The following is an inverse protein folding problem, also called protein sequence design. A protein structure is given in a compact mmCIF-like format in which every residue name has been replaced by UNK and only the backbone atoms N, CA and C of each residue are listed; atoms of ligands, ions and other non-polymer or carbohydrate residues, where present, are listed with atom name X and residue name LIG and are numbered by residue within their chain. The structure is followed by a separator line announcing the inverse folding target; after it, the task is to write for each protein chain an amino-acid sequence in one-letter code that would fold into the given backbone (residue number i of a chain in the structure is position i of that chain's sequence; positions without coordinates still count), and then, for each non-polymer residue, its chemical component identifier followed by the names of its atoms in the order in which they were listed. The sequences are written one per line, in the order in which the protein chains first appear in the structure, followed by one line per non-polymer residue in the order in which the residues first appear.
data_IF_951665703029
#
_entry.id   IF_951665703029
#
_cell.length_a   1.000
_cell.length_b   1.000
_cell.length_c   1.000
_cell.angle_alpha   90.00
_cell.angle_beta   90.00
_cell.angle_gamma   90.00
#
_symmetry.space_group_name_H-M   'P 1'
#
loop_
_entity.id
_entity.type
_entity.pdbx_description
1 polymer ?
#
# COMPACT_ATOMS: atom_id res chain seq x y z
N UNK A 1 30.46 -10.84 -23.89
CA UNK A 1 30.55 -11.36 -22.26
C UNK A 1 30.88 -12.57 -22.28
N UNK A 2 31.87 -12.58 -21.73
CA UNK A 2 32.25 -14.47 -21.17
C UNK A 2 31.62 -14.34 -19.51
N UNK A 3 29.95 -15.24 -19.55
CA UNK A 3 29.98 -15.96 -18.31
C UNK A 3 30.07 -17.19 -17.81
N UNK A 4 30.54 -18.07 -18.71
CA UNK A 4 30.88 -19.62 -18.17
C UNK A 4 31.74 -19.42 -17.14
N UNK A 5 31.40 -20.61 -16.55
CA UNK A 5 32.87 -20.62 -15.09
C UNK A 5 33.53 -21.75 -15.50
N UNK A 6 35.08 -20.95 -15.06
CA UNK A 6 36.39 -22.26 -15.49
C UNK A 6 35.89 -23.62 -14.71
N UNK A 7 36.92 -24.63 -15.41
CA UNK A 7 36.33 -26.10 -14.84
C UNK A 7 37.51 -26.60 -14.06
N UNK A 8 38.36 -25.43 -13.27
CA UNK A 8 38.99 -25.70 -12.43
C UNK A 8 39.27 -24.53 -11.61
N UNK A 9 38.08 -24.12 -11.10
CA UNK A 9 37.71 -23.04 -9.78
C UNK A 9 37.43 -23.96 -9.15
N UNK A 10 37.42 -23.16 -7.58
CA UNK A 10 36.80 -23.70 -6.43
C UNK A 10 35.71 -23.59 -6.33
N UNK A 11 34.98 -24.22 -5.41
CA UNK A 11 33.32 -23.65 -5.64
C UNK A 11 32.80 -22.56 -5.07
N UNK A 12 33.55 -21.58 -3.60
CA UNK A 12 33.50 -20.16 -3.96
C UNK A 12 33.35 -19.68 -4.59
N UNK A 13 34.48 -19.58 -5.67
CA UNK A 13 34.84 -18.75 -6.68
C UNK A 13 33.75 -18.99 -7.84
N UNK A 14 32.97 -20.21 -7.55
CA UNK A 14 31.95 -20.77 -8.35
C UNK A 14 30.93 -19.78 -8.23
N UNK A 15 30.21 -19.76 -7.30
CA UNK A 15 29.27 -19.24 -6.11
C UNK A 15 29.55 -17.77 -6.32
N UNK A 16 30.49 -17.09 -6.34
CA UNK A 16 31.05 -15.68 -6.70
C UNK A 16 30.93 -15.39 -7.97
N UNK A 17 31.34 -15.80 -9.10
CA UNK A 17 30.87 -15.61 -10.50
C UNK A 17 29.79 -15.69 -10.68
N UNK A 18 29.11 -17.03 -10.77
CA UNK A 18 27.38 -17.04 -10.26
C UNK A 18 26.24 -15.63 -10.23
N UNK A 19 26.78 -15.15 -8.84
CA UNK A 19 26.50 -13.70 -8.33
C UNK A 19 26.53 -12.73 -8.99
N UNK A 20 27.98 -12.73 -9.56
CA UNK A 20 29.09 -11.50 -10.56
C UNK A 20 27.93 -11.33 -11.62
N UNK A 21 27.27 -12.63 -12.13
CA UNK A 21 26.64 -12.82 -13.82
C UNK A 21 25.52 -12.16 -13.55
N UNK A 22 24.62 -12.34 -12.22
CA UNK A 22 23.16 -12.33 -12.19
C UNK A 22 22.98 -10.93 -11.47
N UNK A 23 24.04 -9.99 -11.25
CA UNK A 23 23.97 -8.77 -10.63
C UNK A 23 24.19 -7.83 -12.00
N UNK A 24 25.24 -8.35 -13.08
CA UNK A 24 25.05 -7.44 -14.28
C UNK A 24 23.61 -7.65 -14.98
N UNK A 25 22.96 -8.88 -15.24
CA UNK A 25 21.73 -9.02 -15.51
C UNK A 25 20.80 -8.35 -15.13
N UNK A 26 20.78 -8.18 -13.74
CA UNK A 26 19.74 -7.67 -12.46
C UNK A 26 19.94 -6.51 -13.04
N UNK A 27 21.20 -5.31 -13.57
CA UNK A 27 21.11 -3.94 -14.32
C UNK A 27 22.08 -3.40 -12.90
N UNK A 28 22.39 -4.24 -11.73
CA UNK A 28 22.81 -3.28 -10.77
C UNK A 28 24.56 -2.93 -11.26
N UNK A 29 25.19 -3.59 -11.95
CA UNK A 29 26.44 -3.72 -12.51
C UNK A 29 26.82 -3.47 -13.98
N UNK A 30 27.98 -2.27 -14.67
CA UNK A 30 27.80 -1.86 -15.51
C UNK A 30 29.27 -3.04 -16.18
N UNK A 31 29.05 -2.86 -17.56
CA UNK A 31 30.23 -3.99 -18.05
C UNK A 31 31.68 -3.84 -17.72
N UNK A 32 32.25 -2.34 -17.45
CA UNK A 32 33.08 -2.38 -17.13
C UNK A 32 33.63 -2.98 -15.73
N UNK A 33 32.33 -2.87 -14.99
CA UNK A 33 32.15 -3.20 -13.54
C UNK A 33 32.24 -4.52 -13.34
N UNK A 34 31.55 -5.51 -14.38
CA UNK A 34 31.33 -6.75 -14.48
C UNK A 34 33.27 -7.37 -14.69
N UNK A 35 33.36 -6.74 -15.71
CA UNK A 35 34.69 -7.51 -16.16
C UNK A 35 35.97 -7.31 -15.33
N UNK A 36 36.21 -5.89 -14.31
CA UNK A 36 36.89 -5.81 -13.77
C UNK A 36 36.74 -6.94 -12.56
N UNK A 37 35.92 -6.79 -11.86
CA UNK A 37 35.23 -7.77 -10.48
C UNK A 37 35.13 -9.24 -11.11
N UNK A 38 35.40 -10.23 -12.35
CA UNK A 38 35.48 -10.86 -13.06
C UNK A 38 36.40 -11.65 -12.57
N UNK A 39 37.39 -10.80 -13.46
CA UNK A 39 39.30 -10.83 -13.23
C UNK A 39 39.99 -10.98 -12.02
N UNK A 40 39.80 -10.30 -11.24
CA UNK A 40 39.78 -10.35 -10.06
C UNK A 40 39.60 -11.11 -8.88
N UNK A 41 38.41 -11.43 -9.37
CA UNK A 41 38.06 -13.52 -8.70
C UNK A 41 38.22 -14.23 -8.87
N UNK A 42 39.16 -13.97 -11.00
CA UNK A 42 39.59 -15.10 -11.42
C UNK A 42 41.41 -14.98 -10.90
N UNK A 43 41.80 -14.30 -10.24
CA UNK A 43 43.57 -13.77 -9.62
C UNK A 43 44.14 -13.80 -10.83
N UNK A 44 43.61 -12.29 -12.13
CA UNK A 44 44.38 -12.30 -13.37
C UNK A 44 45.08 -11.07 -12.93
N UNK A 45 45.85 -11.08 -12.66
CA UNK A 45 46.73 -9.25 -12.39
C UNK A 45 46.92 -9.04 -13.79
N UNK A 46 46.46 -7.70 -14.04
CA UNK A 46 46.79 -6.92 -15.38
C UNK A 46 48.52 -7.16 -16.07
N UNK A 47 48.81 -7.60 -17.20
CA UNK A 47 49.51 -7.75 -17.75
C UNK A 47 49.20 -7.08 -19.02
N UNK A 48 50.42 -5.83 -19.46
CA UNK A 48 51.05 -4.85 -19.62
C UNK A 48 50.43 -4.80 -21.20
N UNK A 49 49.43 -3.58 -21.74
CA UNK A 49 49.61 -3.11 -23.04
C UNK A 49 50.19 -1.31 -22.69
N UNK A 50 50.91 -1.32 -23.41
CA UNK A 50 51.80 0.11 -23.24
C UNK A 50 51.25 1.41 -23.95
N UNK A 51 51.56 2.73 -23.30
CA UNK A 51 52.07 3.72 -23.90
C UNK A 51 50.75 4.88 -25.01
N UNK A 52 50.31 5.48 -25.12
CA UNK A 52 50.46 7.11 -24.59
C UNK A 52 50.24 8.03 -24.27
N UNK A 53 50.57 9.18 -23.17
CA UNK A 53 49.97 9.87 -23.11
C UNK A 53 49.59 10.80 -21.87
N UNK A 54 50.82 12.41 -21.49
CA UNK A 54 51.12 12.70 -20.71
C UNK A 54 50.17 13.96 -20.24
N UNK A 55 50.22 14.08 -18.56
CA UNK A 55 50.42 15.19 -18.07
C UNK A 55 49.98 15.09 -16.68
N UNK A 56 50.43 16.04 -15.92
CA UNK A 56 50.79 15.64 -14.66
C UNK A 56 50.07 16.93 -13.03
N UNK A 57 50.77 16.34 -11.95
CA UNK A 57 50.64 17.01 -10.81
C UNK A 57 48.58 17.76 -10.03
N UNK A 58 48.58 17.38 -8.97
CA UNK A 58 49.41 16.96 -7.59
C UNK A 58 47.99 16.71 -6.39
N UNK A 59 49.55 15.68 -5.32
CA UNK A 59 48.62 15.99 -3.85
C UNK A 59 47.14 16.02 -3.66
N UNK A 60 46.39 15.34 -3.08
CA UNK A 60 46.81 14.56 -2.08
C UNK A 60 45.61 13.46 -1.23
N UNK A 61 45.30 12.75 -0.40
CA UNK A 61 46.42 12.18 0.41
C UNK A 61 46.22 10.81 1.17
N UNK A 62 46.25 10.92 2.45
CA UNK A 62 46.18 9.26 3.45
C UNK A 62 44.49 9.27 4.05
N UNK A 63 43.92 8.11 3.74
CA UNK A 63 43.70 7.42 4.76
C UNK A 63 43.50 5.97 4.72
N UNK A 64 44.03 5.06 5.65
CA UNK A 64 43.60 3.65 5.51
C UNK A 64 42.03 3.53 5.42
N UNK A 65 41.88 2.35 5.12
CA UNK A 65 40.65 1.45 5.67
C UNK A 65 40.76 0.61 6.24
N UNK A 66 39.32 0.64 7.66
CA UNK A 66 39.61 -0.33 8.93
C UNK A 66 38.35 -1.21 8.30
N UNK A 67 38.42 -2.57 7.92
CA UNK A 67 36.84 -2.87 8.01
C UNK A 67 36.34 -2.99 9.06
N UNK A 68 35.43 -2.60 9.81
CA UNK A 68 34.44 -2.75 11.25
C UNK A 68 33.44 -3.93 10.99
N UNK A 69 33.58 -5.25 11.19
CA UNK A 69 32.13 -6.01 11.39
C UNK A 69 30.75 -5.35 12.42
N UNK A 70 29.78 -5.66 11.83
CA UNK A 70 28.88 -5.67 12.88
C UNK A 70 28.80 -6.21 13.99
N UNK A 71 28.59 -5.87 14.98
CA UNK A 71 28.26 -6.60 16.54
C UNK A 71 27.33 -5.45 17.74
N UNK A 72 27.08 -5.75 18.30
CA UNK A 72 25.95 -5.13 19.00
C UNK A 72 26.38 -4.73 20.06
N UNK A 73 25.77 -3.26 19.94
CA UNK A 73 25.53 -2.66 21.63
C UNK A 73 24.22 -2.41 22.12
N UNK A 74 23.99 -3.27 22.98
CA UNK A 74 22.89 -2.93 24.21
C UNK A 74 23.12 -1.68 24.87
N UNK A 75 22.64 -0.68 25.08
CA UNK A 75 22.75 0.60 26.22
C UNK A 75 21.17 0.70 26.78
N UNK A 76 21.32 0.29 28.18
CA UNK A 76 19.92 0.59 29.34
C UNK A 76 19.74 2.26 29.23
N UNK A 77 18.28 2.16 29.43
CA UNK A 77 17.46 3.35 29.58
C UNK A 77 18.26 4.32 30.95
N UNK A 78 18.58 5.32 30.87
CA UNK A 78 18.40 6.19 32.03
C UNK A 78 17.29 7.41 31.92
N UNK A 79 16.22 7.38 32.64
CA UNK A 79 15.31 8.06 32.81
C UNK A 79 15.65 9.92 33.32
N UNK A 80 15.34 10.75 32.68
CA UNK A 80 15.75 11.85 33.27
C UNK A 80 14.20 13.06 33.13
N UNK A 81 13.37 13.48 33.76
CA UNK A 81 12.06 13.93 33.28
C UNK A 81 12.56 15.51 33.34
N UNK A 82 11.61 16.39 32.85
CA UNK A 82 11.51 17.63 32.94
C UNK A 82 10.71 18.16 32.26
N UNK A 83 9.91 18.85 33.19
CA UNK A 83 7.88 19.38 33.22
C UNK A 83 9.05 20.71 32.14
N UNK A 84 7.96 21.01 30.63
CA UNK A 84 7.23 22.63 30.02
C UNK A 84 5.91 22.50 30.12
N UNK A 85 5.15 23.21 30.04
CA UNK A 85 3.86 23.47 30.29
C UNK A 85 3.69 24.14 28.59
N UNK A 86 3.00 24.01 27.31
CA UNK A 86 2.27 24.86 26.81
C UNK A 86 0.68 24.03 25.82
N UNK A 87 -0.36 24.76 26.96
CA UNK A 87 -1.72 24.53 26.35
C UNK A 87 -2.30 24.95 25.09
N UNK A 88 -2.47 24.61 24.20
CA UNK A 88 -2.82 24.63 22.89
C UNK A 88 -3.56 23.71 21.85
N UNK A 89 -4.28 22.34 22.41
CA UNK A 89 -4.19 21.25 21.49
C UNK A 89 -5.91 21.04 21.56
N UNK A 90 -6.69 21.79 22.44
CA UNK A 90 -7.99 21.13 22.43
C UNK A 90 -8.63 21.71 21.43
N UNK A 91 -8.79 21.98 19.90
CA UNK A 91 -9.79 22.59 19.18
C UNK A 91 -9.65 21.35 18.04
N UNK A 92 -8.75 20.94 17.41
CA UNK A 92 -8.65 19.97 16.84
C UNK A 92 -8.92 18.56 16.58
N UNK A 93 -9.97 17.85 17.76
CA UNK A 93 -10.16 16.60 17.38
C UNK A 93 -11.64 16.90 17.43
N UNK A 94 -12.14 17.95 17.52
CA UNK A 94 -13.88 17.70 17.56
C UNK A 94 -14.67 17.96 16.08
N UNK A 95 -14.15 17.83 14.77
CA UNK A 95 -14.16 17.25 13.50
C UNK A 95 -13.77 16.10 12.90
N UNK A 96 -13.42 15.06 14.02
CA UNK A 96 -12.41 13.72 13.34
C UNK A 96 -12.98 12.74 13.99
N UNK A 97 -14.28 12.50 14.40
CA UNK A 97 -15.33 10.97 15.04
C UNK A 97 -16.27 10.48 14.27
N UNK A 98 -16.48 9.67 13.84
CA UNK A 98 -16.88 8.27 15.13
C UNK A 98 -15.53 7.32 14.77
N UNK A 99 -16.18 6.20 16.19
CA UNK A 99 -15.05 5.43 15.73
C UNK A 99 -14.21 5.28 16.25
N UNK A 100 -13.75 4.36 17.62
CA UNK A 100 -12.04 4.20 17.83
C UNK A 100 -11.36 4.38 16.96
N UNK A 101 -9.95 5.58 17.64
CA UNK A 101 -9.01 5.49 16.45
C UNK A 101 -8.06 3.93 16.61
N UNK A 102 -8.05 3.12 15.28
CA UNK A 102 -7.58 2.29 15.17
C UNK A 102 -6.10 2.45 15.51
N UNK A 103 -5.77 1.38 16.61
CA UNK A 103 -4.31 1.10 16.97
C UNK A 103 -3.36 2.00 15.92
N UNK A 104 -2.57 2.34 15.82
CA UNK A 104 -0.76 2.59 15.31
C UNK A 104 -0.28 0.94 15.46
N UNK A 105 -1.36 -0.27 15.63
CA UNK A 105 -0.42 -1.66 15.67
C UNK A 105 0.45 -2.07 14.55
N UNK A 106 0.45 -0.88 13.39
CA UNK A 106 1.71 -1.13 12.31
C UNK A 106 3.09 -0.67 12.87
N UNK A 107 2.92 0.50 13.79
CA UNK A 107 4.01 1.16 14.51
C UNK A 107 4.94 0.32 15.65
N UNK A 108 3.61 -0.27 16.46
CA UNK A 108 3.86 -1.08 17.27
C UNK A 108 4.46 -2.38 16.70
N UNK A 109 4.18 -3.12 15.92
CA UNK A 109 5.06 -4.42 14.80
C UNK A 109 6.32 -3.86 14.34
N UNK A 110 7.10 -2.62 14.67
CA UNK A 110 8.44 -2.25 14.59
C UNK A 110 8.94 -2.19 15.79
N UNK A 111 8.37 -2.04 17.05
CA UNK A 111 9.10 -2.25 18.28
C UNK A 111 8.90 -3.99 18.41
N UNK A 112 8.19 -4.67 17.98
CA UNK A 112 8.49 -6.08 18.32
C UNK A 112 9.72 -6.56 17.76
N UNK A 113 10.33 -6.68 18.75
CA UNK A 113 11.61 -8.11 18.01
C UNK A 113 10.99 -9.19 17.79
N UNK A 114 11.55 -9.98 16.72
CA UNK A 114 11.66 -10.98 15.67
C UNK A 114 11.38 -11.61 16.74
N UNK A 115 10.02 -12.65 17.09
CA UNK A 115 9.84 -13.71 18.51
C UNK A 115 10.88 -15.03 18.09
N UNK A 116 12.41 -14.69 17.93
CA UNK A 116 13.09 -15.14 18.39
C UNK A 116 12.50 -16.39 20.01
N UNK A 117 11.99 -17.66 19.36
CA UNK A 117 11.88 -18.43 20.09
C UNK A 117 12.50 -18.92 21.20
N UNK A 118 11.26 -18.26 22.43
CA UNK A 118 12.68 -18.04 23.47
C UNK A 118 13.68 -19.30 23.96
N UNK A 119 14.57 -19.97 24.42
CA UNK A 119 15.52 -20.94 24.61
C UNK A 119 14.33 -21.81 25.69
N UNK A 120 13.56 -21.39 26.04
CA UNK A 120 12.44 -21.74 27.18
C UNK A 120 11.45 -22.64 26.04
N UNK A 121 11.16 -22.27 25.08
CA UNK A 121 10.51 -22.96 23.93
C UNK A 121 11.36 -23.87 23.08
N UNK A 122 12.49 -23.59 22.97
CA UNK A 122 13.54 -24.54 21.91
C UNK A 122 14.08 -25.71 22.93
N UNK A 123 14.13 -25.57 24.24
CA UNK A 123 14.26 -25.96 24.86
C UNK A 123 13.18 -27.47 25.45
N UNK A 124 12.21 -26.93 25.60
CA UNK A 124 10.58 -27.42 25.39
C UNK A 124 10.20 -28.18 24.28
N UNK A 125 10.88 -27.97 22.82
CA UNK A 125 10.74 -28.77 21.65
C UNK A 125 11.87 -29.94 21.77
N UNK A 126 13.55 -29.68 22.24
CA UNK A 126 14.22 -30.29 22.56
C UNK A 126 14.08 -31.62 23.63
N UNK A 127 13.15 -31.07 24.88
CA UNK A 127 13.11 -32.07 25.52
C UNK A 127 11.73 -32.92 25.72
N UNK A 128 11.33 -32.51 24.51
CA UNK A 128 10.46 -33.95 24.02
C UNK A 128 10.94 -35.37 23.91
N UNK A 129 11.52 -35.83 24.70
CA UNK A 129 11.94 -37.11 24.49
C UNK A 129 11.35 -37.94 23.20
N UNK A 130 11.91 -38.63 22.53
CA UNK A 130 11.23 -39.45 21.48
C UNK A 130 10.58 -40.47 21.54
N UNK A 131 9.80 -40.59 22.27
CA UNK A 131 9.08 -41.97 22.95
C UNK A 131 8.14 -41.31 24.04
N UNK A 132 8.01 -40.14 24.53
CA UNK A 132 5.98 -39.48 24.69
C UNK A 132 6.19 -38.94 23.78
N UNK A 133 4.43 -39.06 23.31
CA UNK A 133 3.47 -38.36 22.37
C UNK A 133 3.82 -38.28 20.92
N UNK A 134 3.50 -39.59 20.40
CA UNK A 134 3.01 -39.53 19.11
C UNK A 134 1.78 -39.25 18.83
N UNK A 135 0.64 -39.17 20.15
CA UNK A 135 -0.31 -38.19 20.05
C UNK A 135 -0.45 -36.74 20.16
N UNK A 136 0.49 -36.30 20.62
CA UNK A 136 0.27 -34.88 21.66
C UNK A 136 1.24 -34.33 20.06
N UNK A 137 2.08 -34.89 18.93
CA UNK A 137 2.32 -34.21 18.01
C UNK A 137 1.13 -34.20 16.81
N UNK A 138 0.09 -34.73 17.25
CA UNK A 138 -1.12 -34.79 16.19
C UNK A 138 -2.15 -33.54 16.64
N UNK A 139 -2.12 -33.13 17.87
CA UNK A 139 -2.58 -31.68 18.16
C UNK A 139 -2.01 -30.53 17.88
N UNK A 140 -1.34 -30.50 17.74
CA UNK A 140 -0.01 -30.00 17.34
C UNK A 140 -0.46 -29.60 15.49
N UNK A 141 -1.05 -28.57 14.76
CA UNK A 141 -1.64 -28.27 13.66
C UNK A 141 -0.20 -28.30 12.82
N UNK A 142 0.09 -28.98 11.98
CA UNK A 142 1.13 -28.88 11.02
C UNK A 142 1.31 -27.37 10.76
N UNK A 143 2.57 -26.88 10.11
CA UNK A 143 2.44 -25.92 9.30
C UNK A 143 1.67 -25.94 8.39
N UNK A 144 1.30 -25.23 7.58
CA UNK A 144 0.30 -24.77 6.60
C UNK A 144 1.87 -25.51 5.41
N UNK A 145 1.27 -26.29 4.34
CA UNK A 145 2.22 -26.85 3.17
C UNK A 145 1.98 -25.55 2.15
N UNK A 146 3.10 -25.09 1.92
CA UNK A 146 3.36 -24.07 0.84
C UNK A 146 2.04 -24.18 -0.12
N UNK A 147 1.32 -23.55 -0.69
CA UNK A 147 0.67 -24.11 -1.16
C UNK A 147 0.93 -23.83 -2.75
N UNK A 148 0.77 -24.94 -3.72
CA UNK A 148 1.28 -24.21 -5.48
C UNK A 148 0.56 -23.42 -5.92
N UNK A 149 1.54 -22.07 -5.86
CA UNK A 149 1.29 -21.39 -7.53
C UNK A 149 1.58 -21.89 -8.64
N UNK A 150 0.24 -22.03 -9.72
CA UNK A 150 0.46 -22.51 -10.72
C UNK A 150 1.41 -22.40 -11.68
N UNK A 151 2.17 -23.08 -11.82
CA UNK A 151 3.46 -22.89 -12.66
C UNK A 151 4.22 -21.59 -13.65
N UNK A 152 4.92 -20.90 -13.13
CA UNK A 152 5.74 -19.87 -13.84
C UNK A 152 4.92 -18.67 -13.99
N UNK A 153 5.38 -17.29 -13.23
CA UNK A 153 5.18 -15.92 -13.07
C UNK A 153 5.16 -15.25 -14.27
N UNK A 154 4.81 -15.65 -15.17
CA UNK A 154 4.37 -14.58 -16.30
C UNK A 154 3.47 -13.53 -16.14
N UNK A 155 3.43 -12.49 -15.97
CA UNK A 155 2.78 -11.67 -15.84
C UNK A 155 1.87 -11.43 -16.87
N UNK A 156 0.68 -11.90 -16.92
CA UNK A 156 -0.70 -11.46 -17.99
C UNK A 156 -1.32 -10.08 -18.14
N UNK A 157 0.07 -8.97 -18.65
CA UNK A 157 -0.53 -7.46 -18.56
C UNK A 157 -1.03 -7.82 -20.11
N UNK A 158 -2.52 -7.73 -20.59
CA UNK A 158 -3.21 -7.52 -21.72
C UNK A 158 -3.61 -5.85 -21.12
N UNK A 159 -3.16 -5.12 -19.76
CA UNK A 159 -3.56 -3.88 -19.67
C UNK A 159 -1.99 -3.40 -18.28
N UNK A 160 -1.70 -2.42 -18.60
CA UNK A 160 -0.49 -1.46 -17.84
C UNK A 160 -0.86 -0.84 -16.86
N UNK A 161 -2.10 -0.94 -16.88
CA UNK A 161 -2.75 0.30 -15.46
C UNK A 161 -3.41 0.19 -15.20
N UNK A 162 -3.92 0.47 -13.69
CA UNK A 162 -5.93 0.68 -13.46
C UNK A 162 -6.77 1.17 -14.03
N UNK A 163 -5.42 2.43 -14.24
CA UNK A 163 -7.19 3.67 -15.12
C UNK A 163 -7.70 3.27 -16.04
N UNK A 164 -6.62 2.07 -16.74
CA UNK A 164 -7.43 1.61 -17.77
C UNK A 164 -8.89 0.35 -17.39
N UNK A 165 -8.03 -0.40 -16.52
CA UNK A 165 -8.95 -1.09 -15.75
C UNK A 165 -10.13 -0.76 -15.61
N UNK A 166 -10.14 0.06 -14.92
CA UNK A 166 -11.26 1.08 -14.25
C UNK A 166 -12.21 1.57 -15.85
N UNK A 167 -11.67 2.29 -17.02
CA UNK A 167 -12.62 2.09 -17.98
C UNK A 167 -12.92 1.45 -18.69
N UNK A 168 -12.53 0.21 -18.87
CA UNK A 168 -12.72 -1.13 -19.06
C UNK A 168 -13.97 -1.84 -18.31
N UNK A 169 -14.10 -1.47 -16.78
CA UNK A 169 -14.71 -2.21 -16.09
C UNK A 169 -16.07 -1.13 -16.01
N UNK A 170 -16.22 0.10 -16.52
CA UNK A 170 -17.19 1.14 -16.57
C UNK A 170 -17.49 0.75 -18.21
N UNK A 171 -17.33 0.19 -18.98
CA UNK A 171 -18.17 -0.44 -20.49
C UNK A 171 -18.57 -1.86 -20.05
N UNK A 172 -17.88 -2.97 -19.86
CA UNK A 172 -18.28 -4.45 -19.17
C UNK A 172 -19.15 -4.59 -18.14
N UNK A 173 -19.05 -3.75 -17.19
CA UNK A 173 -20.17 -3.37 -16.23
C UNK A 173 -20.63 -2.20 -15.84
N UNK A 174 -21.19 -1.81 -16.77
CA UNK A 174 -22.10 -0.61 -16.79
C UNK A 174 -23.08 -0.77 -15.59
N UNK A 175 -23.89 -0.12 -15.00
CA UNK A 175 -24.43 0.05 -13.70
C UNK A 175 -24.19 -1.29 -12.68
N UNK A 176 -23.61 -2.05 -12.59
CA UNK A 176 -23.01 -3.04 -11.89
C UNK A 176 -22.74 -1.81 -10.85
N UNK A 177 -22.91 -2.33 -9.52
CA UNK A 177 -22.31 -1.87 -8.08
C UNK A 177 -20.37 -2.33 -8.30
N UNK A 178 -19.73 -0.82 -7.91
CA UNK A 178 -18.41 -0.98 -7.75
C UNK A 178 -17.60 -0.84 -6.27
N UNK A 179 -18.57 0.11 -5.74
CA UNK A 179 -18.31 0.57 -4.14
C UNK A 179 -19.50 0.78 -3.47
N UNK A 180 -19.87 -0.03 -1.97
CA UNK A 180 -20.90 0.13 -1.52
C UNK A 180 -20.30 0.46 -0.37
N UNK A 181 -21.11 1.42 0.65
CA UNK A 181 -20.12 1.79 1.74
C UNK A 181 -21.50 2.07 2.42
N UNK A 182 -21.71 1.08 3.68
CA UNK A 182 -22.28 0.87 4.81
C UNK A 182 -22.25 1.58 5.95
N UNK A 183 -23.35 2.01 6.98
CA UNK A 183 -23.29 2.70 7.87
C UNK A 183 -23.02 1.93 8.96
N UNK A 184 -23.03 2.63 10.33
CA UNK A 184 -22.57 2.62 11.62
C UNK A 184 -24.00 0.93 12.31
N UNK A 185 -24.90 1.25 11.40
CA UNK A 185 -26.10 0.09 11.78
C UNK A 185 -26.39 -1.10 10.66
N UNK A 186 -25.13 -1.31 10.02
CA UNK A 186 -25.41 -2.26 9.01
C UNK A 186 -26.18 -2.09 8.15
N UNK A 187 -26.88 -0.30 7.26
CA UNK A 187 -27.40 -0.20 6.12
C UNK A 187 -26.65 0.23 5.09
N UNK A 188 -27.25 0.24 4.02
CA UNK A 188 -26.60 1.08 2.97
C UNK A 188 -26.59 2.25 2.71
N UNK A 189 -25.57 3.16 2.99
CA UNK A 189 -25.25 4.06 2.56
C UNK A 189 -25.32 5.25 1.66
N UNK A 190 -24.03 4.75 1.07
CA UNK A 190 -24.03 5.32 -0.33
C UNK A 190 -23.60 3.98 -1.78
N UNK A 191 -23.84 3.98 -2.76
CA UNK A 191 -23.58 3.01 -3.82
C UNK A 191 -23.05 4.18 -4.96
N UNK A 192 -21.95 3.34 -5.80
CA UNK A 192 -21.52 4.06 -6.43
C UNK A 192 -21.20 2.46 -7.44
N UNK A 193 -21.46 2.85 -8.72
CA UNK A 193 -21.72 2.13 -10.10
C UNK A 193 -20.20 2.46 -11.15
N UNK A 194 -19.72 1.34 -11.63
CA UNK A 194 -18.63 1.15 -12.32
C UNK A 194 -18.13 2.48 -13.06
N UNK A 195 -19.70 2.49 -13.94
CA UNK A 195 -19.85 3.61 -15.05
C UNK A 195 -19.54 5.11 -14.37
N UNK A 196 -20.78 5.31 -13.07
CA UNK A 196 -20.25 6.28 -12.53
C UNK A 196 -18.99 6.76 -12.16
N UNK A 197 -18.06 5.67 -10.97
CA UNK A 197 -17.20 6.38 -10.86
C UNK A 197 -15.97 6.31 -11.64
N UNK A 198 -16.20 5.65 -12.90
CA UNK A 198 -15.18 6.52 -13.94
C UNK A 198 -15.72 7.44 -14.64
N UNK A 199 -17.02 7.78 -14.63
CA UNK A 199 -17.23 9.27 -14.98
C UNK A 199 -16.75 10.34 -13.80
N UNK A 200 -17.18 10.24 -12.66
CA UNK A 200 -16.28 10.99 -11.98
C UNK A 200 -14.83 10.84 -12.08
N UNK A 201 -13.70 10.35 -11.89
CA UNK A 201 -12.36 10.22 -12.14
C UNK A 201 -12.04 10.69 -13.62
N UNK A 202 -12.29 10.71 -14.62
CA UNK A 202 -12.50 10.82 -16.07
C UNK A 202 -12.91 12.22 -16.11
N UNK A 203 -14.39 13.38 -15.38
CA UNK A 203 -14.33 14.22 -15.05
C UNK A 203 -13.38 15.19 -14.27
N UNK A 204 -12.61 14.86 -12.89
CA UNK A 204 -11.83 14.96 -12.65
C UNK A 204 -10.29 14.98 -13.49
N UNK A 205 -9.92 14.37 -13.78
CA UNK A 205 -9.02 14.23 -14.65
C UNK A 205 -8.64 15.63 -16.09
N UNK A 206 -10.13 15.47 -16.59
CA UNK A 206 -10.60 16.51 -17.64
C UNK A 206 -10.08 17.80 -16.86
N UNK A 207 -10.47 18.15 -16.08
CA UNK A 207 -10.34 19.64 -15.20
C UNK A 207 -8.75 19.76 -14.91
N UNK A 208 -8.02 18.71 -14.49
CA UNK A 208 -6.69 18.59 -14.05
C UNK A 208 -6.20 19.09 -15.35
N UNK A 209 -6.11 18.48 -16.29
CA UNK A 209 -5.54 18.54 -17.96
C UNK A 209 -5.84 19.75 -18.65
N UNK A 210 -6.93 20.48 -18.33
CA UNK A 210 -7.30 21.80 -19.17
C UNK A 210 -7.20 22.96 -18.29
N UNK A 211 -7.02 23.26 -16.56
CA UNK A 211 -7.42 23.75 -15.99
C UNK A 211 -6.04 24.18 -15.13
N UNK A 212 -5.22 23.10 -14.71
CA UNK A 212 -4.19 22.64 -13.24
C UNK A 212 -2.85 23.30 -14.12
N UNK A 213 -2.48 23.62 -15.56
CA UNK A 213 -1.39 24.07 -15.92
C UNK A 213 -0.39 22.74 -15.26
N UNK A 214 -0.92 21.41 -15.15
CA UNK A 214 0.05 20.69 -14.72
C UNK A 214 0.72 19.63 -15.65
N UNK A 215 2.16 18.85 -15.77
CA UNK A 215 2.46 18.01 -16.66
C UNK A 215 2.18 16.53 -16.21
N UNK A 216 2.66 15.76 -17.14
CA UNK A 216 2.01 14.56 -16.61
C UNK A 216 3.61 13.99 -15.66
N UNK A 217 3.41 13.59 -14.31
CA UNK A 217 3.95 13.13 -13.47
C UNK A 217 3.92 14.69 -11.98
N UNK A 218 3.30 15.42 -12.46
CA UNK A 218 2.52 16.16 -11.37
C UNK A 218 1.93 16.10 -10.04
N UNK A 219 2.79 16.54 -9.10
CA UNK A 219 1.90 16.06 -7.86
C UNK A 219 0.21 16.56 -7.33
N UNK A 220 -0.26 16.19 -6.69
CA UNK A 220 -1.61 16.57 -6.61
C UNK A 220 -2.17 15.83 -5.06
N UNK A 221 -2.02 16.33 -3.69
CA UNK A 221 -2.70 16.33 -2.75
C UNK A 221 -4.38 15.74 -2.88
N UNK A 222 -4.32 14.89 -2.30
CA UNK A 222 -5.69 14.28 -1.93
C UNK A 222 -6.17 14.45 -0.65
N UNK A 223 -6.87 15.40 -0.20
CA UNK A 223 -7.47 15.34 1.40
C UNK A 223 -9.20 15.04 1.41
N UNK A 224 -9.24 13.50 2.44
CA UNK A 224 -10.90 13.59 2.10
C UNK A 224 -11.03 12.87 3.44
N UNK A 225 -12.24 12.54 3.89
CA UNK A 225 -12.59 12.21 5.57
C UNK A 225 -12.73 10.92 5.16
N UNK A 226 -12.46 9.89 6.53
CA UNK A 226 -13.03 8.27 6.13
C UNK A 226 -14.16 8.01 5.48
N UNK A 227 -15.12 8.68 5.78
CA UNK A 227 -16.29 8.20 5.40
C UNK A 227 -16.38 8.62 3.64
N UNK A 228 -15.38 9.55 3.05
CA UNK A 228 -15.63 10.24 1.51
C UNK A 228 -14.93 8.64 0.95
N UNK A 229 -14.71 7.42 0.89
CA UNK A 229 -14.47 6.28 0.30
C UNK A 229 -14.38 6.97 -1.32
N UNK A 230 -15.64 7.13 -1.70
CA UNK A 230 -16.03 7.26 -3.21
C UNK A 230 -15.54 8.35 -3.64
N UNK A 231 -15.05 9.14 -3.01
CA UNK A 231 -15.39 10.90 -3.54
C UNK A 231 -13.19 10.97 -3.52
N UNK A 232 -12.76 9.87 -2.30
CA UNK A 232 -11.60 10.02 -2.86
C UNK A 232 -10.93 8.84 -3.77
N UNK A 233 -11.68 7.86 -3.84
CA UNK A 233 -11.67 6.69 -5.21
C UNK A 233 -11.48 7.62 -6.49
N UNK A 234 -12.87 8.29 -6.09
CA UNK A 234 -12.75 9.17 -7.86
C UNK A 234 -11.43 10.41 -7.85
N UNK A 235 -11.12 11.02 -6.76
CA UNK A 235 -10.12 11.83 -7.22
C UNK A 235 -8.96 10.88 -7.65
N UNK A 236 -8.42 9.86 -6.99
CA UNK A 236 -7.10 8.82 -7.13
C UNK A 236 -7.28 8.78 -8.60
N UNK A 237 -8.45 7.73 -8.85
CA UNK A 237 -8.77 7.34 -10.48
C UNK A 237 -8.37 8.64 -11.53
N UNK A 238 -9.04 9.83 -10.73
CA UNK A 238 -8.62 10.93 -11.92
C UNK A 238 -7.32 11.53 -12.13
N UNK A 239 -6.23 11.77 -11.30
CA UNK A 239 -4.88 11.82 -10.94
C UNK A 239 -4.59 10.58 -11.71
N UNK A 240 -4.54 9.18 -11.85
CA UNK A 240 -4.53 8.29 -12.97
C UNK A 240 -4.31 8.40 -14.50
N UNK A 241 -5.74 8.61 -14.39
CA UNK A 241 -6.45 9.31 -15.66
C UNK A 241 -5.64 10.54 -16.12
N UNK A 242 -5.06 11.63 -15.42
CA UNK A 242 -4.58 12.63 -16.05
C UNK A 242 -2.83 12.31 -16.33
N UNK A 243 -2.19 11.13 -15.78
CA UNK A 243 -1.33 11.42 -15.63
C UNK A 243 -0.46 11.89 -14.60
N UNK A 244 -0.91 12.19 -13.61
CA UNK A 244 -0.01 12.96 -12.25
C UNK A 244 -0.34 12.05 -11.32
N UNK A 245 0.92 12.35 -10.15
CA UNK A 245 0.78 11.41 -9.45
C UNK A 245 0.32 11.72 -8.01
N UNK A 246 -0.69 10.91 -7.46
CA UNK A 246 -1.40 11.69 -6.33
C UNK A 246 -0.07 11.43 -5.11
N UNK A 247 -1.33 12.22 -4.07
CA UNK A 247 -0.26 12.36 -2.87
C UNK A 247 -1.35 12.39 -1.62
N UNK A 248 -2.00 11.00 -1.23
CA UNK A 248 -2.53 10.78 0.10
C UNK A 248 -2.69 11.39 1.08
N UNK A 249 -3.38 12.20 1.77
CA UNK A 249 -2.91 13.00 2.78
C UNK A 249 -4.04 12.55 4.13
N UNK A 250 -3.72 12.10 4.85
CA UNK A 250 -4.89 11.36 5.85
C UNK A 250 -5.28 13.18 6.57
N UNK A 251 -6.78 13.14 6.87
CA UNK A 251 -7.04 14.14 7.30
C UNK A 251 -6.81 14.84 9.17
N UNK A 252 -6.31 13.45 9.22
CA UNK A 252 -5.71 13.59 10.85
C UNK A 252 -4.44 13.80 11.02
N UNK A 253 -3.57 13.78 9.83
CA UNK A 253 -2.18 14.55 9.62
C UNK A 253 -2.11 16.10 10.18
N UNK A 254 -1.30 16.35 11.23
CA UNK A 254 -1.47 17.61 11.15
C UNK A 254 -1.29 18.88 10.19
N UNK A 255 -1.66 19.74 10.23
CA UNK A 255 -1.70 20.86 9.27
C UNK A 255 -0.62 21.13 8.73
N UNK A 256 0.96 21.17 9.78
CA UNK A 256 1.90 21.58 9.93
C UNK A 256 3.07 20.46 8.93
N UNK A 257 2.25 19.71 8.97
CA UNK A 257 3.06 18.19 8.58
C UNK A 257 2.55 17.92 6.90
N UNK A 258 1.48 18.32 6.66
CA UNK A 258 0.53 18.35 5.59
C UNK A 258 1.13 19.33 4.49
N UNK A 259 1.91 20.82 5.32
CA UNK A 259 2.28 21.41 4.53
C UNK A 259 3.79 20.97 4.52
N UNK A 260 4.40 20.76 4.74
CA UNK A 260 5.52 19.84 4.96
C UNK A 260 5.81 18.96 3.94
N UNK A 261 4.95 18.68 3.62
CA UNK A 261 4.63 17.11 2.71
C UNK A 261 4.32 17.84 1.23
N UNK A 262 3.40 19.06 1.32
CA UNK A 262 3.23 19.66 0.26
C UNK A 262 4.45 20.27 -0.28
N UNK A 263 5.11 21.04 0.22
CA UNK A 263 6.66 21.87 -0.16
C UNK A 263 7.63 20.38 -0.65
N UNK A 264 8.00 19.71 0.59
CA UNK A 264 8.52 18.70 -0.08
C UNK A 264 8.48 17.99 -1.87
N UNK A 265 6.86 17.56 -1.75
CA UNK A 265 6.69 17.15 -3.22
C UNK A 265 6.47 18.30 -4.33
N UNK A 266 6.54 19.54 -3.64
CA UNK A 266 5.97 20.47 -5.01
C UNK A 266 4.73 20.61 -5.60
N UNK A 267 3.70 20.57 -5.12
CA UNK A 267 2.48 20.33 -5.19
C UNK A 267 2.42 21.58 -4.89
N UNK A 268 1.53 21.86 -6.36
CA UNK A 268 1.06 23.18 -6.62
C UNK A 268 -0.99 22.88 -6.94
N UNK A 269 -1.78 21.90 -6.65
CA UNK A 269 -2.93 21.14 -6.72
C UNK A 269 -3.22 20.32 -5.63
N UNK A 270 -4.43 20.51 -4.60
CA UNK A 270 -4.88 19.66 -3.73
C UNK A 270 -6.48 20.23 -3.84
N UNK A 271 -6.59 18.16 -4.82
CA UNK A 271 -7.96 18.11 -3.85
C UNK A 271 -8.83 17.48 -3.14
N UNK A 272 -9.91 18.23 -2.64
CA UNK A 272 -10.64 17.84 -1.06
C UNK A 272 -12.19 17.80 -1.76
N UNK A 273 -12.70 17.16 -0.61
CA UNK A 273 -14.06 17.45 -0.40
C UNK A 273 -14.72 18.68 -0.09
N UNK A 274 -15.75 18.98 -0.29
CA UNK A 274 -16.47 20.10 0.54
C UNK A 274 -16.82 20.36 2.06
N UNK A 275 -16.69 19.25 2.76
CA UNK A 275 -16.47 19.10 4.12
C UNK A 275 -15.19 19.23 4.34
N UNK A 276 -14.15 18.52 3.79
CA UNK A 276 -13.08 18.99 4.42
C UNK A 276 -12.33 20.02 4.18
N UNK A 277 -12.84 20.80 3.00
CA UNK A 277 -12.53 22.20 2.71
C UNK A 277 -13.41 23.01 3.90
N UNK A 278 -14.27 23.39 4.17
CA UNK A 278 -15.15 23.52 5.08
C UNK A 278 -14.01 23.93 6.54
N UNK A 279 -13.84 22.61 7.23
CA UNK A 279 -13.08 22.81 7.93
C UNK A 279 -11.49 23.54 7.95
N UNK A 280 -10.79 23.13 6.83
CA UNK A 280 -9.83 23.74 6.81
C UNK A 280 -9.77 25.99 6.43
N UNK A 281 -10.82 25.77 5.57
CA UNK A 281 -11.34 27.38 5.69
C UNK A 281 -12.06 28.08 7.60
N UNK A 282 -12.88 26.79 8.07
CA UNK A 282 -12.80 27.74 9.54
C UNK A 282 -11.43 27.41 10.10
N UNK A 283 -10.84 27.01 9.99
CA UNK A 283 -9.73 27.02 10.76
C UNK A 283 -8.20 27.88 10.48
N UNK A 284 -8.95 28.38 9.25
CA UNK A 284 -8.01 29.56 8.88
C UNK A 284 -8.46 30.57 9.00
N UNK A 285 -10.22 30.87 9.56
CA UNK A 285 -10.47 32.13 9.72
C UNK A 285 -9.95 32.55 11.64
N UNK A 286 -9.98 30.95 12.44
CA UNK A 286 -9.80 31.13 13.70
C UNK A 286 -8.26 30.96 13.85
N UNK A 287 -7.51 31.14 12.98
CA UNK A 287 -5.74 31.08 13.22
C UNK A 287 -5.56 32.53 12.63
N UNK A 288 -6.48 32.74 12.18
CA UNK A 288 -6.07 34.24 11.49
C UNK A 288 -4.66 33.88 9.94
N UNK A 289 -4.62 33.14 9.95
CA UNK A 289 -3.34 32.53 8.94
C UNK A 289 -3.75 31.69 8.08
N UNK A 290 -3.12 31.92 6.89
CA UNK A 290 -3.03 31.30 5.70
C UNK A 290 -2.37 29.56 5.73
N UNK A 291 -3.52 28.56 5.72
CA UNK A 291 -2.89 27.14 6.30
C UNK A 291 -2.14 27.06 4.73
N UNK A 292 -2.12 27.47 3.73
CA UNK A 292 -1.58 26.81 2.39
C UNK A 292 -0.11 26.85 2.34
N UNK A 293 0.60 26.25 1.64
CA UNK A 293 2.19 27.14 0.79
C UNK A 293 1.40 27.90 -0.09
N UNK A 294 2.13 29.29 -0.27
CA UNK A 294 2.76 29.77 -1.46
C UNK A 294 1.84 29.26 -2.74
N UNK A 295 0.87 29.63 -3.27
CA UNK A 295 0.59 29.39 -4.76
C UNK A 295 -0.18 28.04 -4.81
N UNK A 296 -0.25 27.05 -3.95
CA UNK A 296 -1.50 25.63 -3.13
C UNK A 296 -3.02 25.91 -4.07
N UNK A 297 -3.38 25.89 -5.10
CA UNK A 297 -4.72 25.45 -5.55
C UNK A 297 -5.14 24.79 -5.07
N UNK A 298 -6.57 24.90 -4.47
CA UNK A 298 -7.46 23.85 -3.79
C UNK A 298 -9.12 24.11 -4.90
N UNK A 299 -8.94 22.81 -4.61
CA UNK A 299 -10.20 22.54 -5.81
C UNK A 299 -10.92 21.84 -4.96
N UNK A 300 -12.27 21.69 -4.82
CA UNK A 300 -13.46 21.14 -4.64
C UNK A 300 -14.04 20.02 -5.64
N UNK A 301 -13.77 18.61 -5.39
CA UNK A 301 -14.51 17.54 -6.33
C UNK A 301 -15.80 17.25 -6.69
N UNK A 302 -16.43 17.60 -5.77
CA UNK A 302 -17.99 18.27 -5.80
C UNK A 302 -18.08 19.28 -7.05
N UNK A 303 -17.87 20.01 -6.95
CA UNK A 303 -18.30 21.39 -7.50
C UNK A 303 -17.71 20.89 -9.37
N UNK A 304 -17.23 19.73 -9.61
CA UNK A 304 -16.72 19.46 -11.00
C UNK A 304 -17.73 18.69 -11.62
N UNK A 305 -18.81 18.29 -11.32
CA UNK A 305 -19.89 17.77 -11.82
C UNK A 305 -19.45 16.05 -12.07
N UNK A 306 -20.13 15.79 -13.41
CA UNK A 306 -19.50 14.66 -13.82
C UNK A 306 -19.65 14.49 -15.14
N UNK A 307 -18.63 13.51 -15.71
CA UNK A 307 -18.40 13.42 -17.39
C UNK A 307 -19.75 12.90 -17.98
N UNK A 308 -19.72 13.14 -19.24
CA UNK A 308 -20.56 12.81 -19.99
C UNK A 308 -20.10 12.45 -21.59
N UNK A 309 -19.95 10.98 -21.48
CA UNK A 309 -19.07 10.67 -22.76
C UNK A 309 -20.04 10.94 -24.03
N UNK A 310 -19.18 11.35 -24.73
CA UNK A 310 -19.65 11.42 -26.30
C UNK A 310 -19.85 10.39 -27.20
N UNK A 311 -20.79 9.88 -27.96
CA UNK A 311 -21.07 9.03 -28.93
C UNK A 311 -19.93 8.88 -30.08
N UNK A 312 -19.82 10.13 -30.29
CA UNK A 312 -19.22 10.31 -31.27
C UNK A 312 -17.65 10.51 -30.95
N UNK A 313 -17.28 10.85 -30.30
CA UNK A 313 -16.00 10.66 -29.35
C UNK A 313 -15.10 9.65 -29.12
N UNK A 314 -13.56 9.14 -29.77
CA UNK A 314 -12.98 7.99 -29.11
C UNK A 314 -12.98 7.91 -27.84
N UNK A 315 -12.15 7.24 -27.23
CA UNK A 315 -11.51 6.62 -26.00
C UNK A 315 -10.83 7.84 -25.66
N UNK A 316 -11.18 8.91 -24.78
CA UNK A 316 -9.75 10.00 -24.40
C UNK A 316 -8.44 9.22 -24.08
N UNK A 317 -7.30 10.12 -24.67
CA UNK A 317 -5.95 9.44 -24.86
C UNK A 317 -5.59 9.47 -23.27
N UNK A 318 -5.24 8.18 -23.03
CA UNK A 318 -4.50 8.12 -21.75
C UNK A 318 -2.67 7.87 -21.71
N UNK A 319 -1.86 9.18 -21.56
CA UNK A 319 -0.70 9.34 -20.84
C UNK A 319 -0.61 8.95 -19.30
N UNK A 320 0.13 8.12 -19.37
CA UNK A 320 0.70 7.31 -18.08
C UNK A 320 1.70 7.73 -17.54
N UNK A 321 1.99 8.52 -16.29
CA UNK A 321 3.17 8.39 -15.73
C UNK A 321 3.71 7.39 -15.03
N UNK A 322 4.92 7.40 -14.86
CA UNK A 322 5.23 5.74 -14.38
C UNK A 322 5.05 5.85 -12.78
N UNK A 323 4.89 6.66 -11.76
CA UNK A 323 4.92 7.09 -11.09
C UNK A 323 3.12 7.26 -10.53
N UNK A 324 2.31 6.43 -9.97
CA UNK A 324 1.38 6.23 -9.59
C UNK A 324 0.77 7.59 -8.06
N UNK A 325 1.25 7.16 -7.30
CA UNK A 325 1.08 7.82 -6.47
C UNK A 325 2.23 7.69 -5.18
N UNK A 326 2.33 8.85 -4.26
CA UNK A 326 3.22 9.07 -2.98
C UNK A 326 2.72 8.28 -1.73
N UNK A 327 3.12 7.19 -0.70
CA UNK A 327 2.39 7.25 0.48
C UNK A 327 3.06 7.82 0.92
N UNK A 328 2.53 8.46 2.57
CA UNK A 328 3.76 9.05 3.53
C UNK A 328 2.95 8.48 4.83
N UNK A 329 4.14 8.02 5.18
CA UNK A 329 4.45 7.26 6.59
C UNK A 329 4.54 8.03 7.52
N UNK A 330 4.75 8.02 8.75
CA UNK A 330 5.37 8.69 10.54
C UNK A 330 6.69 7.70 10.30
N UNK A 331 7.36 8.06 10.83
CA UNK A 331 8.45 7.45 11.14
C UNK A 331 8.66 7.47 12.57
N UNK A 332 9.53 6.64 13.58
CA UNK A 332 9.63 6.11 14.85
C UNK A 332 10.14 7.51 15.47
N UNK A 333 11.39 8.50 14.63
CA UNK A 333 11.40 9.70 15.03
C UNK A 333 10.80 10.58 14.66
N UNK A 334 9.32 10.47 14.31
CA UNK A 334 8.55 11.81 14.03
C UNK A 334 7.95 12.36 12.65
N UNK A 335 9.34 12.05 11.83
CA UNK A 335 9.55 12.25 10.80
C UNK A 335 8.46 11.72 9.78
N UNK A 336 7.79 12.38 8.99
CA UNK A 336 6.74 11.92 7.35
C UNK A 336 8.15 11.62 6.35
N UNK A 337 7.77 9.98 6.26
CA UNK A 337 8.71 9.93 4.37
C UNK A 337 8.12 9.24 3.28
N UNK A 338 7.69 9.72 2.63
CA UNK A 338 7.24 9.32 1.27
C UNK A 338 8.04 8.13 0.68
N UNK A 339 6.74 7.41 0.15
CA UNK A 339 7.24 5.67 0.07
C UNK A 339 6.82 6.18 -1.78
N UNK A 340 7.77 6.29 -2.53
CA UNK A 340 7.41 6.64 -3.96
C UNK A 340 6.60 5.03 -4.45
N UNK A 341 5.50 5.11 -5.40
CA UNK A 341 4.90 4.20 -5.88
C UNK A 341 4.40 4.49 -7.56
N UNK A 342 5.27 3.24 -8.47
CA UNK A 342 4.74 2.99 -9.78
C UNK A 342 3.29 2.34 -9.96
N UNK A 343 3.08 2.22 -11.37
CA UNK A 343 2.09 2.17 -11.59
C UNK A 343 2.05 0.23 -12.09
N UNK A 344 3.31 0.06 -12.28
CA UNK A 344 4.31 -1.20 -12.64
C UNK A 344 4.38 -1.75 -11.71
N UNK A 345 4.63 -1.68 -10.05
CA UNK A 345 4.71 -1.93 -9.28
C UNK A 345 2.85 -2.25 -8.12
N UNK A 346 2.28 -1.57 -8.51
CA UNK A 346 0.62 -1.87 -8.11
C UNK A 346 0.40 -2.88 -8.99
N UNK A 347 0.52 -3.05 -10.19
CA UNK A 347 -0.06 -4.12 -11.42
C UNK A 347 0.89 -5.16 -10.81
N UNK A 348 2.00 -5.13 -10.47
CA UNK A 348 2.94 -6.85 -10.27
C UNK A 348 2.26 -6.69 -8.87
N UNK A 349 1.56 -5.87 -7.76
CA UNK A 349 1.00 -6.29 -5.93
C UNK A 349 0.10 -6.96 -6.56
N UNK A 350 -1.16 -6.46 -7.78
CA UNK A 350 -2.49 -7.02 -8.16
C UNK A 350 -1.98 -8.22 -8.61
N UNK A 351 -1.23 -8.55 -9.58
CA UNK A 351 -1.42 -9.71 -10.20
C UNK A 351 -0.72 -11.11 -9.41
N UNK A 352 -0.12 -10.70 -8.24
CA UNK A 352 0.18 -11.64 -6.90
C UNK A 352 -0.50 -11.79 -5.38
N UNK A 353 -1.59 -10.73 -6.15
CA UNK A 353 -2.92 -10.64 -5.25
C UNK A 353 -3.51 -11.89 -5.55
N UNK A 354 -4.00 -11.62 -6.57
CA UNK A 354 -4.72 -12.91 -7.34
C UNK A 354 -4.54 -14.35 -6.92
N UNK A 355 -3.16 -14.34 -7.47
CA UNK A 355 -2.30 -15.34 -7.30
C UNK A 355 -2.12 -16.26 -6.35
N UNK A 356 -2.11 -15.01 -5.17
CA UNK A 356 -1.59 -15.52 -3.54
C UNK A 356 -3.19 -16.27 -3.44
N UNK A 357 -4.22 -15.45 -3.36
CA UNK A 357 -5.69 -15.87 -2.76
C UNK A 357 -6.49 -16.76 -3.49
N UNK A 358 -6.02 -17.10 -4.89
CA UNK A 358 -6.71 -18.14 -5.77
C UNK A 358 -6.41 -19.40 -5.30
N UNK A 359 -5.14 -19.31 -4.74
CA UNK A 359 -4.45 -20.90 -4.04
C UNK A 359 -5.09 -21.60 -2.81
N UNK A 360 -6.24 -20.51 -2.56
CA UNK A 360 -7.37 -21.20 -1.27
C UNK A 360 -8.25 -22.18 -1.70
N UNK A 361 -8.38 -23.34 -1.10
CA UNK A 361 -9.02 -24.32 -1.66
C UNK A 361 -10.51 -23.73 -1.58
N UNK A 362 -11.20 -23.24 -0.65
CA UNK A 362 -12.43 -22.60 -0.21
C UNK A 362 -12.70 -21.57 -1.69
N UNK A 363 -11.48 -21.06 -2.34
CA UNK A 363 -12.03 -20.22 -3.44
C UNK A 363 -12.26 -21.19 -4.91
N UNK A 364 -13.62 -21.55 -5.08
CA UNK A 364 -13.60 -22.37 -6.20
C UNK A 364 -14.15 -21.52 -7.76
N UNK A 365 -13.75 -20.05 -7.57
CA UNK A 365 -14.61 -19.38 -8.77
C UNK A 365 -13.27 -18.43 -8.78
N UNK A 366 -12.88 -18.38 -9.76
CA UNK A 366 -11.48 -17.06 -10.10
C UNK A 366 -12.27 -15.61 -9.63
N UNK A 367 -11.24 -14.85 -8.49
CA UNK A 367 -11.22 -13.80 -8.33
C UNK A 367 -11.16 -12.09 -8.93
N UNK A 368 -10.81 -12.22 -10.03
CA UNK A 368 -10.33 -11.53 -11.23
C UNK A 368 -11.38 -11.78 -12.42
N UNK A 369 -12.20 -11.08 -12.95
CA UNK A 369 -13.22 -10.60 -13.92
C UNK A 369 -12.57 -10.56 -15.16
N UNK A 370 -12.48 -11.20 -15.95
CA UNK A 370 -12.10 -10.80 -17.42
C UNK A 370 -12.62 -9.14 -17.50
N UNK A 371 -11.08 -8.73 -18.43
CA UNK A 371 -11.53 -7.12 -18.64
C UNK A 371 -11.92 -7.29 -20.42
N UNK A 372 -12.31 -7.95 -21.07
CA UNK A 372 -12.71 -8.46 -22.34
C UNK A 372 -13.98 -8.72 -22.25
N UNK A 373 -14.58 -9.23 -21.75
CA UNK A 373 -16.16 -10.22 -22.07
C UNK A 373 -16.63 -10.00 -20.27
N UNK A 374 -18.09 -9.48 -20.25
CA UNK A 374 -18.88 -9.13 -19.31
C UNK A 374 -18.75 -10.77 -18.70
N UNK A 375 -18.62 -10.94 -17.59
CA UNK A 375 -18.78 -12.33 -16.36
C UNK A 375 -19.83 -12.21 -15.47
N UNK A 376 -20.41 -12.94 -15.13
CA UNK A 376 -21.88 -13.37 -14.46
C UNK A 376 -21.71 -13.36 -13.06
N UNK A 377 -19.84 -14.73 -12.78
CA UNK A 377 -19.52 -14.15 -11.53
C UNK A 377 -19.19 -12.84 -11.02
N UNK A 378 -19.81 -12.86 -9.77
CA UNK A 378 -19.02 -11.39 -9.17
C UNK A 378 -18.89 -12.29 -7.68
N UNK A 379 -17.93 -11.73 -6.69
CA UNK A 379 -17.43 -11.97 -5.19
C UNK A 379 -17.53 -10.32 -5.10
N UNK A 380 -17.77 -10.66 -3.49
CA UNK A 380 -17.96 -9.52 -2.71
C UNK A 380 -16.74 -9.90 -1.45
N UNK A 381 -16.17 -8.20 -2.02
CA UNK A 381 -14.78 -7.76 -1.13
C UNK A 381 -15.09 -7.23 0.26
N UNK A 382 -15.51 -7.49 0.91
CA UNK A 382 -15.41 -6.51 2.41
C UNK A 382 -14.51 -6.34 2.88
N UNK A 383 -13.91 -4.73 3.43
CA UNK A 383 -12.97 -4.18 3.78
C UNK A 383 -13.81 -3.28 5.08
N UNK A 384 -12.97 -3.37 6.10
CA UNK A 384 -13.20 -2.18 7.45
C UNK A 384 -11.80 -1.38 7.40
N UNK A 385 -10.75 -1.54 6.67
CA UNK A 385 -9.96 -1.25 6.53
C UNK A 385 -10.14 0.64 5.90
N UNK A 386 -9.20 1.37 5.92
CA UNK A 386 -9.05 2.87 5.43
C UNK A 386 -8.53 2.53 3.95
N UNK A 387 -9.35 3.35 3.28
CA UNK A 387 -8.70 3.01 1.81
C UNK A 387 -7.59 4.08 1.40
N UNK A 388 -7.22 5.32 2.39
CA UNK A 388 -6.83 6.76 1.74
C UNK A 388 -5.04 6.20 2.12
N UNK A 389 -4.88 4.77 2.79
CA UNK A 389 -3.69 4.37 3.09
C UNK A 389 -3.04 2.98 3.11
N UNK A 390 -1.93 2.50 3.02
CA UNK A 390 -1.02 1.46 3.38
C UNK A 390 -2.17 0.51 2.92
N UNK A 391 -2.79 -0.90 3.25
CA UNK A 391 -3.37 -2.17 3.19
C UNK A 391 -4.64 -2.07 2.48
N UNK A 392 -5.56 -0.41 3.19
CA UNK A 392 -6.65 -0.48 2.80
C UNK A 392 -6.53 0.28 1.63
N UNK A 393 -5.74 1.16 0.93
CA UNK A 393 -5.18 1.73 -0.37
C UNK A 393 -5.22 0.49 -1.28
N UNK A 394 -4.20 -0.49 -0.89
CA UNK A 394 -4.10 -2.22 -1.73
C UNK A 394 -4.97 -2.52 -1.97
N UNK A 395 -6.30 -2.80 -1.68
CA UNK A 395 -6.85 -3.55 -0.99
C UNK A 395 -8.37 -2.96 -1.74
N UNK A 396 -8.47 -1.46 -1.88
CA UNK A 396 -9.27 -0.53 -2.77
C UNK A 396 -8.78 -0.39 -3.92
N UNK A 397 -7.41 -0.86 -4.32
CA UNK A 397 -6.98 -0.76 -6.05
C UNK A 397 -6.96 -1.88 -6.54
N UNK A 398 -7.15 -3.16 -5.55
CA UNK A 398 -7.68 -4.45 -6.07
C UNK A 398 -9.22 -4.87 -6.01
N UNK A 399 -9.86 -4.61 -5.64
CA UNK A 399 -10.97 -4.35 -6.16
C UNK A 399 -11.75 -4.19 -7.30
N UNK A 400 -10.79 -2.39 -7.87
CA UNK A 400 -10.93 -2.21 -9.33
C UNK A 400 -10.59 -3.26 -10.41
N UNK A 401 -8.95 -3.95 -9.84
CA UNK A 401 -8.28 -4.85 -10.77
C UNK A 401 -9.36 -5.74 -11.01
N UNK A 402 -9.63 -6.53 -9.36
CA UNK A 402 -10.75 -7.39 -9.84
C UNK A 402 -11.88 -7.55 -10.21
N UNK A 403 -12.42 -6.44 -10.39
CA UNK A 403 -13.65 -6.15 -10.90
C UNK A 403 -14.75 -6.70 -9.95
N UNK A 404 -14.73 -6.78 -8.31
CA UNK A 404 -15.37 -7.32 -7.73
C UNK A 404 -16.26 -6.29 -6.54
N UNK A 405 -16.85 -6.14 -6.22
CA UNK A 405 -17.92 -5.40 -5.13
C UNK A 405 -16.54 -5.11 -4.05
N UNK A 406 -16.50 -3.72 -3.75
CA UNK A 406 -15.89 -3.59 -2.57
C UNK A 406 -17.05 -3.19 -1.06
N UNK A 407 -17.09 -3.62 -0.81
CA UNK A 407 -18.57 -2.87 0.33
C UNK A 407 -17.22 -2.47 1.56
N UNK A 408 -17.06 -1.38 1.97
CA UNK A 408 -16.73 -0.58 2.87
C UNK A 408 -17.62 -0.36 4.01
N UNK A 409 -17.21 -1.42 5.18
CA UNK A 409 -18.41 -0.68 6.58
C UNK A 409 -17.31 -0.27 7.75
N UNK A 410 -17.58 0.66 8.79
CA UNK A 410 -16.96 0.99 9.81
C UNK A 410 -16.61 0.41 10.99
N UNK A 411 -15.29 0.21 11.47
CA UNK A 411 -14.75 0.07 12.63
C UNK A 411 -15.73 -0.52 13.59
N UNK A 412 -16.79 0.56 14.10
CA UNK A 412 -17.58 0.63 14.75
C UNK A 412 -18.76 -0.26 14.93
N UNK A 413 -18.94 -0.80 13.46
CA UNK A 413 -19.63 -1.73 13.80
C UNK A 413 -19.91 -2.99 14.60
N UNK A 414 -18.47 -3.27 14.58
CA UNK A 414 -17.68 -4.47 16.04
C UNK A 414 -18.30 -4.46 16.73
N UNK A 415 -18.61 -3.19 17.26
CA UNK A 415 -19.36 -2.87 18.93
C UNK A 415 -20.63 -3.23 18.88
N UNK A 416 -21.23 -3.60 18.35
CA UNK A 416 -22.99 -3.86 18.07
C UNK A 416 -22.70 -5.67 18.19
N UNK A 417 -23.39 -6.36 19.09
CA UNK A 417 -22.84 -7.94 19.08
C UNK A 417 -23.23 -8.22 18.06
N UNK A 418 -22.89 -9.05 17.29
CA UNK A 418 -23.63 -10.30 15.90
C UNK A 418 -23.75 -9.39 14.56
N UNK A 419 -23.38 -7.75 14.85
CA UNK A 419 -24.42 -7.16 13.61
C UNK A 419 -22.69 -7.27 12.46
N UNK A 420 -21.64 -7.38 12.93
CA UNK A 420 -20.66 -7.94 11.83
C UNK A 420 -20.89 -9.30 10.92
N UNK A 421 -20.98 -10.16 11.56
CA UNK A 421 -21.09 -11.44 10.68
C UNK A 421 -23.06 -11.36 10.53
N UNK A 422 -23.77 -10.57 10.78
CA UNK A 422 -24.96 -10.18 9.96
C UNK A 422 -24.76 -9.30 8.69
N UNK A 423 -23.88 -8.56 8.85
CA UNK A 423 -23.41 -7.83 7.72
C UNK A 423 -22.82 -8.72 5.96
N UNK A 424 -21.95 -9.92 7.08
CA UNK A 424 -21.02 -10.61 6.35
C UNK A 424 -21.82 -11.61 5.47
N UNK A 425 -23.09 -11.88 6.08
CA UNK A 425 -24.30 -12.77 5.50
C UNK A 425 -25.06 -11.88 4.96
N UNK A 426 -25.39 -10.75 4.80
CA UNK A 426 -26.76 -9.96 4.33
C UNK A 426 -25.80 -9.77 3.12
N UNK A 427 -24.39 -9.13 2.69
CA UNK A 427 -23.70 -8.97 1.26
C UNK A 427 -23.24 -9.75 0.70
N UNK A 428 -23.61 -10.96 1.06
CA UNK A 428 -22.85 -12.42 0.87
C UNK A 428 -21.22 -12.26 0.18
N UNK A 429 -20.55 -11.90 1.36
CA UNK A 429 -18.95 -11.59 1.58
C UNK A 429 -18.17 -12.89 1.61
N UNK A 430 -17.65 -12.82 0.04
CA UNK A 430 -16.42 -13.98 -0.12
C UNK A 430 -15.20 -13.25 0.05
N UNK A 431 -14.75 -12.29 0.12
CA UNK A 431 -13.63 -11.83 1.01
C UNK A 431 -13.63 -11.39 2.34
N UNK A 432 -13.77 -11.03 3.35
CA UNK A 432 -12.93 -10.17 4.90
C UNK A 432 -11.68 -9.57 4.65
N UNK A 433 -11.34 -8.50 4.64
CA UNK A 433 -10.27 -7.60 5.15
C UNK A 433 -10.78 -6.93 6.33
N UNK A 434 -10.02 -7.05 7.49
CA UNK A 434 -9.88 -6.61 8.51
C UNK A 434 -8.39 -6.82 9.64
N UNK A 435 -8.51 -5.93 10.28
CA UNK A 435 -7.18 -5.72 11.26
C UNK A 435 -7.31 -6.77 12.30
N UNK A 436 -6.62 -7.19 13.09
CA UNK A 436 -6.76 -8.28 14.30
C UNK A 436 -7.43 -8.22 15.83
N UNK A 437 -7.34 -6.57 15.93
CA UNK A 437 -8.39 -6.33 16.59
C UNK A 437 -9.91 -6.25 16.76
N UNK A 438 -10.32 -5.60 16.17
CA UNK A 438 -11.54 -5.92 15.29
C UNK A 438 -12.02 -7.06 15.33
N UNK A 439 -11.24 -8.23 14.38
CA UNK A 439 -11.75 -9.69 14.95
C UNK A 439 -11.95 -10.05 16.33
N UNK A 440 -10.77 -9.60 17.02
CA UNK A 440 -11.08 -10.13 18.26
C UNK A 440 -11.74 -9.71 19.13
N UNK A 441 -12.52 -8.35 18.99
CA UNK A 441 -13.85 -7.78 19.11
C UNK A 441 -14.72 -8.70 19.06
N UNK A 442 -14.92 -8.36 17.58
CA UNK A 442 -16.19 -9.72 17.37
C UNK A 442 -15.98 -11.18 18.02
N UNK A 443 -14.60 -11.69 17.81
CA UNK A 443 -14.97 -13.30 18.47
C UNK A 443 -15.18 -13.20 19.95
N UNK A 444 -15.01 -11.74 21.16
CA UNK A 444 -15.11 -11.38 22.28
C UNK A 444 -16.79 -11.49 22.34
N UNK A 445 -17.69 -10.85 21.84
CA UNK A 445 -19.05 -10.28 21.37
C UNK A 445 -19.63 -11.64 20.73
N UNK A 446 -19.07 -12.49 20.17
CA UNK A 446 -19.60 -13.87 20.36
C UNK A 446 -19.93 -14.74 21.54
N UNK A 447 -18.27 -14.90 21.77
CA UNK A 447 -18.77 -15.39 23.28
C UNK A 447 -19.49 -15.27 24.53
N UNK A 448 -19.48 -13.53 24.66
CA UNK A 448 -19.94 -13.06 25.49
C UNK A 448 -21.57 -13.64 25.59
N UNK A 449 -22.10 -13.77 24.11
CA UNK A 449 -23.71 -14.53 23.98
C UNK A 449 -23.95 -15.67 24.20
N UNK A 450 -23.09 -16.69 23.95
CA UNK A 450 -23.25 -17.80 24.20
C UNK A 450 -23.13 -18.24 25.72
N UNK A 451 -22.05 -17.89 26.37
CA UNK A 451 -21.54 -17.65 27.76
C UNK A 451 -23.14 -18.25 28.88
N UNK A 452 -23.48 -17.05 29.11
CA UNK A 452 -25.01 -16.72 29.74
C UNK A 452 -25.74 -18.12 29.30
N UNK A 453 -26.63 -18.66 27.91
CA UNK A 453 -27.02 -19.15 27.57
C UNK A 453 -27.33 -20.99 28.16
N UNK A 454 -25.45 -21.43 28.36
CA UNK A 454 -25.32 -23.11 28.84
C UNK A 454 -24.87 -22.75 30.31
N UNK A 455 -25.31 -21.54 31.13
CA UNK A 455 -25.38 -21.47 32.34
C UNK A 455 -27.03 -21.83 33.15
N UNK A 456 -27.79 -21.55 32.34
CA UNK A 456 -29.55 -21.17 32.53
C UNK A 456 -30.12 -22.39 32.26
N UNK A 457 -29.62 -23.53 31.87
CA UNK A 457 -29.96 -24.56 31.26
C UNK A 457 -30.02 -26.06 32.07
#
# INVERSE_FOLDING_TARGET
MEFSVPQESSTDVDLQLTRLAKDFHDGYLTEKGYIKKRMELLGMTQGSVSETGSHSYTTSDTNKHTKNNSLHSVTTTSSAGNHANNSNSDIVNDFWHPGHQISSSVDEASGSQPAFYRDEMIAKYKNIQANHDYEFRKELQKPLDPRDVSSHIEPRYEVSNLAMILRKRAKLSEREPAVLIIDERGKESKVITWDKLYYRAEKISKQIKNKAALYPGDRVCLIYQNIEIIDFMAALYGCFLAGVVAVPLNSSTPTRDMVSIMNETQSHLCLMSDSAYKFFDKLARQTKSTIWPKGMVVWKTSDMGTYKPSKKDGDPALKVSDLAYIDYTKTASGEYKGVVISHRTIMNQMVMMDKMLSTSPKIKKPLVRSTIKQSSSRNTILSTLDVRGSIGMIMSLFAVYSGNLLVCIPASIAEVPGLFASSLSSYHVSVVLTDYALLKTVVYNYQSLIYPALIGA
#
